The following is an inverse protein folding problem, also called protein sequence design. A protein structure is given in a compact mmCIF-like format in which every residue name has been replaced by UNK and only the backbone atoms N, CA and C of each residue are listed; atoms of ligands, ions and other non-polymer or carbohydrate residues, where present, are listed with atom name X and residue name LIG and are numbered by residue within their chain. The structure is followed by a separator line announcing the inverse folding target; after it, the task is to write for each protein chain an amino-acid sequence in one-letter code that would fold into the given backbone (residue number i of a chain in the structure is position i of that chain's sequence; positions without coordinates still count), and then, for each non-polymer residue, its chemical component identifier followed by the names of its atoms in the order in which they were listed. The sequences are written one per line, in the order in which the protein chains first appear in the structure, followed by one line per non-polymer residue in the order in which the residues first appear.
data_IF_646173383936
#
_entry.id   IF_646173383936
#
_cell.length_a   1.000
_cell.length_b   1.000
_cell.length_c   1.000
_cell.angle_alpha   90.00
_cell.angle_beta   90.00
_cell.angle_gamma   90.00
#
_symmetry.space_group_name_H-M   'P 1'
#
loop_
_entity.id
_entity.type
_entity.pdbx_description
1 polymer ?
#
# COMPACT_ATOMS: atom_id res chain seq x y z
N UNK A 1 -8.09 43.65 74.24
CA UNK A 1 -8.81 42.75 73.22
C UNK A 1 -7.87 41.25 72.89
N UNK A 2 -8.79 40.58 73.20
CA UNK A 2 -8.14 39.27 74.30
C UNK A 2 -7.75 37.93 73.22
N UNK A 3 -7.28 37.02 73.77
CA UNK A 3 -7.43 35.39 74.20
C UNK A 3 -6.03 34.50 73.44
N UNK A 4 -4.87 34.31 74.65
CA UNK A 4 -4.60 33.22 75.06
C UNK A 4 -4.45 32.11 73.48
N UNK A 5 -3.44 30.93 73.51
CA UNK A 5 -3.45 29.92 73.73
C UNK A 5 -2.01 29.58 73.15
N UNK A 6 -1.39 28.66 74.23
CA UNK A 6 -1.11 27.20 74.50
C UNK A 6 -0.58 26.30 73.05
N UNK A 7 0.62 25.65 73.85
CA UNK A 7 1.44 24.82 72.95
C UNK A 7 0.98 23.49 72.39
N UNK A 8 1.43 22.78 71.65
CA UNK A 8 1.53 21.81 71.02
C UNK A 8 2.69 20.88 70.49
N UNK A 9 3.58 20.01 70.46
CA UNK A 9 4.60 19.13 69.88
C UNK A 9 4.02 18.54 68.82
N UNK A 10 5.03 18.26 67.52
CA UNK A 10 4.35 17.19 66.53
C UNK A 10 5.42 16.42 66.80
N UNK A 11 5.74 15.13 67.16
CA UNK A 11 6.84 14.21 66.85
C UNK A 11 6.41 13.81 65.27
N UNK A 12 7.09 13.19 64.81
CA UNK A 12 7.50 12.40 63.58
C UNK A 12 6.60 11.69 62.92
N UNK A 13 6.64 11.28 61.54
CA UNK A 13 6.10 10.24 60.92
C UNK A 13 7.15 10.17 59.59
N UNK A 14 8.23 9.27 59.64
CA UNK A 14 8.84 8.66 58.58
C UNK A 14 8.01 8.51 57.24
N UNK A 15 7.08 9.22 56.54
CA UNK A 15 6.83 8.38 55.41
C UNK A 15 8.13 7.47 54.44
N UNK A 16 7.19 6.49 54.43
CA UNK A 16 7.55 5.59 53.49
C UNK A 16 7.02 6.12 51.80
N UNK A 17 8.59 6.61 51.05
CA UNK A 17 8.42 6.84 49.38
C UNK A 17 8.13 5.49 49.04
N UNK A 18 7.39 4.59 48.42
CA UNK A 18 6.92 4.21 47.54
C UNK A 18 7.52 4.33 46.05
N UNK A 19 8.61 4.01 45.67
CA UNK A 19 8.76 4.11 44.31
C UNK A 19 7.98 3.95 43.32
N UNK A 20 6.92 4.42 43.19
CA UNK A 20 5.85 3.88 41.85
C UNK A 20 7.01 3.99 40.98
N UNK A 21 7.55 2.43 40.38
CA UNK A 21 8.15 2.46 39.00
C UNK A 21 7.42 2.71 37.94
N UNK A 22 6.93 4.05 38.05
CA UNK A 22 6.05 4.49 36.84
C UNK A 22 6.66 4.76 35.22
N UNK A 23 6.15 2.85 34.69
CA UNK A 23 6.84 3.20 33.49
C UNK A 23 6.57 3.80 32.86
N UNK A 24 7.29 4.32 32.24
CA UNK A 24 6.72 5.73 31.23
C UNK A 24 6.42 5.11 30.42
N UNK A 25 5.36 5.33 29.48
CA UNK A 25 4.25 4.67 28.71
C UNK A 25 5.23 5.29 27.34
N UNK A 26 5.62 4.81 26.98
CA UNK A 26 6.28 5.44 25.60
C UNK A 26 4.55 6.48 24.46
N UNK A 27 4.90 7.62 24.97
CA UNK A 27 3.69 8.26 23.80
C UNK A 27 3.93 7.46 22.59
N UNK A 28 2.64 6.98 21.75
CA UNK A 28 2.69 6.49 20.76
C UNK A 28 3.26 7.46 19.69
N UNK A 29 4.32 6.97 18.84
CA UNK A 29 4.69 7.39 17.55
C UNK A 29 4.35 7.03 16.73
N UNK A 30 3.75 7.90 15.67
CA UNK A 30 4.05 7.57 14.54
C UNK A 30 5.05 8.00 13.78
N UNK A 31 5.22 6.22 13.36
CA UNK A 31 6.99 5.98 12.54
C UNK A 31 6.47 5.91 11.10
N UNK A 32 7.54 6.83 10.48
CA UNK A 32 7.94 6.87 9.01
C UNK A 32 8.66 5.47 8.71
N UNK A 33 7.42 4.86 7.48
CA UNK A 33 8.40 3.67 7.00
C UNK A 33 8.71 3.72 6.07
N UNK A 34 8.19 4.40 4.97
CA UNK A 34 8.86 4.31 3.30
C UNK A 34 8.34 5.61 2.97
N UNK A 35 9.24 6.56 2.69
CA UNK A 35 9.19 7.89 2.08
C UNK A 35 10.33 8.15 1.26
N UNK A 36 9.66 9.18 0.27
CA UNK A 36 11.28 10.15 -0.46
C UNK A 36 12.39 8.97 -1.47
N UNK A 37 11.46 7.53 -1.36
CA UNK A 37 11.99 6.53 -2.20
C UNK A 37 12.26 6.71 -3.46
N UNK A 38 11.64 7.57 -4.27
CA UNK A 38 11.52 7.32 -5.59
C UNK A 38 12.47 9.09 -6.13
N UNK A 39 13.48 9.34 -4.86
CA UNK A 39 14.54 10.21 -5.43
C UNK A 39 15.40 10.39 -6.09
N UNK A 40 15.89 8.56 -6.04
CA UNK A 40 16.92 7.88 -6.68
C UNK A 40 16.86 6.23 -6.60
N UNK A 41 17.87 6.23 -8.08
CA UNK A 41 17.90 4.84 -7.77
C UNK A 41 18.29 3.95 -7.10
N UNK A 42 19.55 4.43 -5.88
CA UNK A 42 19.83 4.29 -4.44
C UNK A 42 18.57 4.13 -3.65
N UNK A 43 17.79 4.99 -3.36
CA UNK A 43 16.73 5.01 -2.43
C UNK A 43 15.78 3.70 -3.12
N UNK A 44 15.53 4.06 -4.17
CA UNK A 44 14.46 3.01 -4.91
C UNK A 44 14.75 1.76 -4.61
N UNK A 45 16.15 1.54 -5.08
CA UNK A 45 16.56 0.14 -4.61
C UNK A 45 17.47 -0.59 -3.26
N UNK A 46 17.04 0.56 -2.22
CA UNK A 46 16.91 0.34 -0.93
C UNK A 46 15.64 -0.05 -0.34
N UNK A 47 14.52 0.79 -0.93
CA UNK A 47 12.89 0.18 -0.62
C UNK A 47 12.57 -0.66 -0.96
N UNK A 48 12.65 -0.83 -2.82
CA UNK A 48 11.87 -1.49 -3.22
C UNK A 48 13.01 -2.49 -3.87
N UNK A 49 11.79 -3.53 -4.42
CA UNK A 49 12.56 -4.93 -5.64
C UNK A 49 11.63 -4.82 -6.55
N UNK A 50 12.51 -5.18 -7.76
CA UNK A 50 12.09 -4.27 -9.36
C UNK A 50 10.85 -6.34 -9.68
N UNK A 51 9.89 -5.94 -10.31
CA UNK A 51 8.50 -7.55 -10.76
C UNK A 51 8.35 -7.42 -9.65
N UNK A 52 7.35 -8.51 -9.44
CA UNK A 52 6.42 -9.18 -8.39
C UNK A 52 7.14 -9.82 -7.39
N UNK A 53 6.83 -9.94 -6.34
CA UNK A 53 7.83 -10.89 -5.40
C UNK A 53 7.86 -12.48 -5.40
N UNK A 54 6.57 -12.78 -6.85
CA UNK A 54 6.63 -14.41 -7.60
C UNK A 54 7.38 -14.31 -8.94
N UNK A 55 7.95 -13.08 -9.21
CA UNK A 55 9.00 -13.29 -10.86
C UNK A 55 7.78 -11.88 -11.87
N UNK A 56 7.88 -12.27 -12.80
CA UNK A 56 7.75 -11.49 -14.05
C UNK A 56 5.98 -11.49 -14.48
N UNK A 57 5.56 -12.25 -14.31
CA UNK A 57 4.31 -12.95 -14.52
C UNK A 57 3.17 -12.65 -13.63
N UNK A 58 1.98 -12.73 -14.28
CA UNK A 58 0.78 -12.28 -13.64
C UNK A 58 -0.87 -12.61 -14.46
N UNK A 59 -1.96 -12.56 -14.27
CA UNK A 59 -2.90 -12.88 -14.80
C UNK A 59 -3.54 -11.49 -15.90
N UNK A 60 -2.29 -10.64 -16.80
CA UNK A 60 -3.03 -10.42 -17.71
C UNK A 60 -1.77 -10.67 -18.98
N UNK A 61 -1.51 -9.67 -19.85
CA UNK A 61 -0.85 -10.05 -21.05
C UNK A 61 0.44 -9.60 -21.13
N UNK A 62 0.69 -8.43 -20.02
CA UNK A 62 2.07 -8.22 -20.02
C UNK A 62 3.14 -8.98 -19.01
N UNK A 63 4.10 -9.17 -19.63
CA UNK A 63 5.34 -9.59 -18.71
C UNK A 63 6.15 -8.29 -18.12
N UNK A 64 6.76 -8.70 -16.86
CA UNK A 64 7.05 -7.35 -15.84
C UNK A 64 9.03 -7.59 -16.34
N UNK A 65 9.58 -6.31 -16.89
CA UNK A 65 11.05 -6.24 -17.32
C UNK A 65 11.53 -4.73 -16.62
N UNK A 66 12.01 -5.40 -15.66
CA UNK A 66 13.09 -4.14 -14.59
C UNK A 66 14.09 -5.33 -13.51
N UNK A 67 15.10 -4.67 -13.26
CA UNK A 67 16.02 -4.52 -12.39
C UNK A 67 17.17 -3.91 -12.42
N UNK A 68 18.05 -3.93 -11.58
CA UNK A 68 19.25 -2.67 -11.01
C UNK A 68 19.80 -2.24 -12.04
N UNK A 69 20.04 -2.87 -13.39
CA UNK A 69 20.41 -2.86 -14.61
C UNK A 69 19.95 -2.23 -16.13
N UNK A 70 18.65 -2.94 -16.07
CA UNK A 70 17.61 -2.88 -16.75
C UNK A 70 16.18 -1.76 -16.09
N UNK A 71 16.52 -0.52 -16.68
CA UNK A 71 15.47 0.03 -16.86
C UNK A 71 14.42 0.42 -17.92
N UNK A 72 14.21 -0.54 -18.63
CA UNK A 72 13.24 -0.22 -19.66
C UNK A 72 11.99 0.01 -19.80
N UNK A 73 11.10 -0.76 -18.68
CA UNK A 73 10.07 -0.54 -18.19
C UNK A 73 10.30 -0.28 -17.20
N UNK A 74 10.77 0.35 -16.28
CA UNK A 74 10.49 0.88 -14.65
C UNK A 74 11.93 1.47 -14.66
N UNK A 75 11.62 3.17 -14.59
CA UNK A 75 12.56 4.52 -14.61
C UNK A 75 12.22 5.38 -13.70
N UNK A 76 12.90 6.33 -13.37
CA UNK A 76 12.82 7.61 -12.32
C UNK A 76 12.70 8.69 -13.31
N UNK A 77 12.30 9.57 -13.56
CA UNK A 77 11.90 10.79 -13.97
C UNK A 77 12.25 11.44 -13.19
N UNK A 78 12.59 13.18 -13.30
CA UNK A 78 12.86 13.92 -12.85
C UNK A 78 11.82 14.50 -11.83
N UNK A 79 12.08 14.86 -10.52
CA UNK A 79 11.50 15.32 -8.92
C UNK A 79 10.82 14.34 -7.86
N UNK A 80 11.78 12.95 -8.69
CA UNK A 80 11.01 11.64 -7.47
C UNK A 80 9.64 10.95 -8.14
N UNK A 81 9.47 11.17 -9.51
CA UNK A 81 8.44 10.48 -10.29
C UNK A 81 8.92 8.99 -10.52
N UNK A 82 7.94 7.85 -10.13
CA UNK A 82 8.23 6.45 -10.86
C UNK A 82 7.51 6.84 -12.05
N UNK A 83 8.24 5.82 -13.52
CA UNK A 83 7.39 5.64 -14.46
C UNK A 83 7.18 4.07 -15.02
N UNK A 84 6.07 3.47 -14.52
CA UNK A 84 5.82 2.01 -15.40
C UNK A 84 5.33 2.43 -16.69
N UNK A 85 6.10 1.83 -17.60
CA UNK A 85 5.81 2.16 -18.91
C UNK A 85 5.25 0.39 -19.45
N UNK A 86 4.33 0.38 -20.23
CA UNK A 86 3.95 -0.66 -20.69
C UNK A 86 4.21 -0.23 -22.65
N UNK A 87 4.70 -1.28 -23.10
CA UNK A 87 5.04 -1.46 -24.68
C UNK A 87 4.42 -2.46 -25.41
N UNK A 88 3.82 -2.49 -26.53
CA UNK A 88 3.15 -3.56 -27.10
C UNK A 88 4.07 -4.60 -28.26
N UNK A 89 4.18 -5.69 -28.03
CA UNK A 89 5.55 -6.06 -28.66
C UNK A 89 4.87 -6.62 -29.95
N UNK A 90 6.02 -7.11 -30.62
CA UNK A 90 5.30 -7.86 -32.18
C UNK A 90 5.82 -9.17 -32.66
N UNK A 91 6.80 -10.11 -31.79
CA UNK A 91 7.05 -11.21 -31.96
C UNK A 91 6.21 -11.76 -30.46
N UNK A 92 5.99 -13.44 -30.56
CA UNK A 92 5.40 -14.49 -29.96
C UNK A 92 6.39 -14.23 -28.90
N UNK A 93 6.30 -14.11 -27.64
CA UNK A 93 7.01 -14.39 -26.10
C UNK A 93 6.39 -15.38 -25.40
N UNK A 94 5.67 -16.63 -26.17
CA UNK A 94 4.73 -16.94 -25.11
C UNK A 94 3.31 -16.90 -24.43
N UNK A 95 3.37 -17.35 -23.36
CA UNK A 95 2.23 -17.15 -22.39
C UNK A 95 2.98 -16.58 -20.93
N UNK A 96 2.15 -15.84 -20.33
CA UNK A 96 2.50 -15.84 -18.76
C UNK A 96 2.30 -17.28 -17.85
N UNK A 97 3.13 -17.11 -17.39
CA UNK A 97 3.28 -18.56 -16.40
C UNK A 97 2.45 -18.55 -15.00
N UNK A 98 1.12 -17.79 -15.02
CA UNK A 98 0.47 -17.55 -14.03
C UNK A 98 -0.85 -17.56 -14.59
N UNK A 99 -2.01 -18.34 -13.85
CA UNK A 99 -3.45 -18.73 -14.39
C UNK A 99 -3.80 -16.67 -14.96
N UNK A 100 -4.73 -16.92 -16.14
CA UNK A 100 -5.42 -17.99 -17.12
C UNK A 100 -4.17 -17.92 -18.19
N UNK A 101 -2.75 -18.40 -17.94
CA UNK A 101 -2.15 -18.41 -19.33
C UNK A 101 -2.13 -17.49 -20.53
N UNK A 102 -2.23 -16.30 -20.18
CA UNK A 102 -2.92 -15.82 -21.18
C UNK A 102 -1.72 -15.31 -22.26
N UNK A 103 -1.12 -15.38 -23.50
CA UNK A 103 -0.76 -14.83 -24.35
C UNK A 103 0.16 -13.42 -23.97
N UNK A 104 1.38 -13.16 -24.23
CA UNK A 104 1.99 -12.29 -23.38
C UNK A 104 1.99 -11.43 -24.98
N UNK A 105 1.43 -9.85 -24.69
CA UNK A 105 1.03 -8.91 -25.92
C UNK A 105 2.19 -7.52 -25.30
N UNK A 106 2.31 -7.64 -24.21
CA UNK A 106 3.35 -6.22 -23.52
C UNK A 106 4.59 -6.91 -22.49
N UNK A 107 5.51 -5.84 -23.31
CA UNK A 107 6.41 -5.42 -22.10
C UNK A 107 5.92 -4.57 -21.24
N UNK A 108 6.52 -4.73 -19.75
CA UNK A 108 5.66 -3.82 -18.82
C UNK A 108 6.50 -3.72 -17.63
N UNK A 109 5.79 -3.16 -16.34
CA UNK A 109 6.49 -2.34 -14.93
C UNK A 109 6.13 -3.40 -13.79
N UNK A 110 6.57 -3.88 -12.74
CA UNK A 110 6.12 -3.89 -11.66
C UNK A 110 7.13 -3.45 -10.98
N UNK A 111 6.64 -2.87 -9.10
CA UNK A 111 7.85 -2.81 -8.24
C UNK A 111 7.04 -3.37 -6.80
N UNK A 112 8.04 -4.14 -6.28
CA UNK A 112 7.41 -4.14 -4.46
C UNK A 112 8.38 -4.18 -3.57
N UNK A 113 7.66 -3.46 -2.69
CA UNK A 113 8.33 -3.27 -0.99
C UNK A 113 8.98 -3.85 -0.88
N UNK A 114 10.34 -3.95 0.03
CA UNK A 114 10.81 -5.03 0.55
C UNK A 114 10.47 -4.75 2.30
N UNK A 115 10.15 -3.92 2.09
CA UNK A 115 9.09 -3.70 4.04
C UNK A 115 7.69 -4.51 3.73
N UNK A 116 7.53 -5.37 4.03
CA UNK A 116 5.97 -5.90 4.54
C UNK A 116 5.49 -5.53 5.22
N UNK A 117 3.95 -4.81 5.17
CA UNK A 117 2.84 -4.32 5.91
C UNK A 117 2.53 -5.90 6.88
N UNK A 118 2.78 -5.57 8.26
CA UNK A 118 1.82 -6.49 8.88
C UNK A 118 1.40 -5.81 10.37
N UNK A 119 0.18 -5.90 10.37
CA UNK A 119 -0.87 -5.39 11.52
C UNK A 119 -0.53 -6.12 12.65
N UNK A 120 -0.05 -5.92 14.01
CA UNK A 120 0.10 -6.57 14.52
C UNK A 120 -0.54 -5.62 16.20
N UNK A 121 -0.13 -6.31 17.40
CA UNK A 121 -0.77 -5.63 18.83
C UNK A 121 0.69 -4.33 18.88
N UNK A 122 1.77 -4.36 18.37
CA UNK A 122 2.61 -3.62 18.55
C UNK A 122 2.71 -2.55 17.31
N UNK A 123 2.07 -3.22 16.00
CA UNK A 123 2.13 -2.10 14.82
C UNK A 123 0.54 -2.19 14.63
N UNK A 124 -0.64 -1.59 15.48
CA UNK A 124 -2.03 -1.97 14.89
C UNK A 124 -2.55 -0.73 13.98
N UNK A 125 -1.72 0.11 13.63
CA UNK A 125 -2.62 1.28 12.75
C UNK A 125 -1.13 1.65 11.85
N UNK A 126 -1.88 1.19 10.31
CA UNK A 126 -0.70 1.70 9.25
C UNK A 126 -1.42 2.76 8.33
N UNK A 127 -0.39 3.46 7.52
CA UNK A 127 -0.90 4.42 6.50
C UNK A 127 -0.32 3.81 5.59
N UNK A 128 -0.99 3.97 4.19
CA UNK A 128 -0.30 3.41 2.87
C UNK A 128 -0.85 4.44 2.28
N UNK A 129 -0.09 5.24 1.24
CA UNK A 129 -0.37 6.21 0.15
C UNK A 129 0.46 7.11 -0.50
N UNK A 130 -0.14 7.44 -1.59
CA UNK A 130 0.90 7.39 -3.24
C UNK A 130 -0.41 8.70 -3.58
N UNK A 131 0.81 9.30 -5.08
CA UNK A 131 -0.27 9.80 -5.71
C UNK A 131 0.14 9.25 -7.41
N UNK A 132 -0.63 9.40 -8.01
CA UNK A 132 -0.23 8.46 -9.15
C UNK A 132 -1.53 9.21 -10.58
N UNK A 133 -0.57 9.33 -11.55
CA UNK A 133 -1.40 9.11 -12.78
C UNK A 133 -1.81 7.80 -13.37
N UNK A 134 -2.88 7.46 -13.70
CA UNK A 134 -3.56 6.08 -14.02
C UNK A 134 -3.67 5.89 -15.18
N UNK A 135 -3.00 5.18 -16.01
CA UNK A 135 -3.93 4.82 -17.53
C UNK A 135 -5.51 4.18 -17.44
N UNK A 136 -5.96 4.50 -17.83
CA UNK A 136 -8.00 4.04 -17.45
C UNK A 136 -8.29 3.54 -19.08
N UNK A 137 -7.25 3.59 -20.15
CA UNK A 137 -8.41 3.33 -21.69
C UNK A 137 -8.31 1.62 -20.91
N UNK A 138 -9.53 1.12 -22.46
CA UNK A 138 -9.41 0.00 -22.54
C UNK A 138 -7.68 -0.94 -22.48
N UNK A 139 -7.50 -2.02 -21.72
CA UNK A 139 -6.75 -2.87 -21.61
C UNK A 139 -5.79 -2.50 -20.96
N UNK A 140 -5.39 -1.25 -19.88
CA UNK A 140 -4.65 -0.80 -19.25
C UNK A 140 -5.06 -0.84 -18.05
N UNK A 141 -4.59 -1.39 -17.20
CA UNK A 141 -4.54 -2.26 -15.75
C UNK A 141 -3.40 -2.23 -14.81
N UNK A 142 -3.63 -0.73 -14.13
CA UNK A 142 -2.71 0.30 -13.06
C UNK A 142 -3.11 -0.75 -11.83
N UNK A 143 -2.11 -0.62 -11.04
CA UNK A 143 -2.55 -1.02 -9.84
C UNK A 143 -1.61 -0.54 -8.81
N UNK A 144 -2.31 -0.06 -7.33
CA UNK A 144 -1.30 -0.10 -6.09
C UNK A 144 -2.00 -0.96 -5.25
N UNK A 145 -1.47 -1.87 -4.27
CA UNK A 145 -1.82 -2.66 -3.73
C UNK A 145 -1.29 -3.65 -3.00
N UNK A 146 -1.95 -4.08 -1.75
CA UNK A 146 -1.39 -5.13 -0.89
C UNK A 146 -1.93 -6.41 -1.00
N UNK A 147 -1.24 -7.45 -1.13
CA UNK A 147 -1.55 -9.27 -0.87
C UNK A 147 -0.63 -9.59 -0.22
N UNK A 148 -0.61 -10.79 0.21
CA UNK A 148 -0.22 -11.37 1.52
C UNK A 148 1.19 -12.11 0.83
N UNK A 149 2.20 -11.87 1.72
CA UNK A 149 3.58 -12.52 1.26
C UNK A 149 3.80 -13.56 1.84
N UNK A 150 3.09 -14.28 2.80
CA UNK A 150 3.44 -16.25 3.01
C UNK A 150 1.87 -16.81 2.59
N UNK A 151 0.83 -16.35 2.82
CA UNK A 151 -0.34 -17.00 2.33
C UNK A 151 -1.41 -16.11 1.44
N UNK A 152 -1.77 -16.29 0.50
CA UNK A 152 -3.31 -15.36 0.03
C UNK A 152 -4.78 -16.27 0.53
N UNK A 153 -5.61 -15.15 1.36
CA UNK A 153 -5.65 -14.31 1.47
C UNK A 153 -4.84 -14.11 2.17
N UNK A 154 -4.57 -12.51 2.51
CA UNK A 154 -5.25 -11.05 2.36
C UNK A 154 -4.57 -10.35 0.93
N UNK A 155 -5.53 -9.88 0.76
CA UNK A 155 -5.64 -8.53 -0.38
C UNK A 155 -6.31 -7.37 -0.12
N UNK A 156 -5.90 -6.18 -0.48
CA UNK A 156 -6.51 -4.83 -0.34
C UNK A 156 -6.05 -3.93 -1.66
N UNK A 157 -6.97 -3.52 -2.72
CA UNK A 157 -6.52 -2.61 -3.88
C UNK A 157 -6.86 -1.33 -2.84
N UNK A 158 -6.09 -0.34 -3.46
CA UNK A 158 -5.81 0.91 -2.49
C UNK A 158 -6.00 1.87 -4.40
N UNK A 159 -5.64 1.41 -5.19
CA UNK A 159 -5.82 1.89 -6.44
C UNK A 159 -5.74 0.67 -8.00
N UNK A 160 -7.16 0.57 -8.29
CA UNK A 160 -6.96 -0.38 -9.73
C UNK A 160 -8.08 0.40 -10.59
N UNK A 161 -7.46 0.17 -11.79
CA UNK A 161 -8.28 0.16 -13.36
C UNK A 161 -8.45 -0.84 -13.60
N UNK A 162 -9.82 -0.75 -14.25
CA UNK A 162 -10.02 -1.96 -15.53
C UNK A 162 -10.43 -1.65 -16.81
N UNK A 163 -9.47 -0.82 -17.39
CA UNK A 163 -9.90 -0.15 -18.68
C UNK A 163 -11.10 0.98 -19.08
N UNK A 164 -11.54 1.32 -17.59
CA UNK A 164 -12.11 2.78 -18.16
C UNK A 164 -11.74 3.57 -16.33
N UNK A 165 -12.78 4.42 -16.61
CA UNK A 165 -11.77 6.13 -15.33
C UNK A 165 -12.48 5.75 -14.18
N UNK A 166 -13.05 4.46 -13.16
CA UNK A 166 -13.18 3.95 -12.35
C UNK A 166 -12.14 3.11 -11.78
N UNK A 167 -11.89 3.95 -10.18
CA UNK A 167 -11.13 3.14 -9.62
C UNK A 167 -12.24 2.23 -8.73
N UNK A 168 -11.53 0.89 -8.60
CA UNK A 168 -11.79 -0.06 -8.03
C UNK A 168 -11.31 -0.32 -6.37
N UNK A 169 -11.63 0.26 -5.49
CA UNK A 169 -11.00 0.06 -4.34
C UNK A 169 -11.50 -1.77 -3.82
N UNK A 170 -10.81 -2.68 -3.23
CA UNK A 170 -11.28 -4.07 -3.42
C UNK A 170 -10.49 -4.63 -1.76
N UNK A 171 -11.21 -5.58 -1.61
CA UNK A 171 -10.96 -5.83 -0.59
C UNK A 171 -10.74 -7.72 -0.41
N UNK A 172 -10.40 -8.62 0.07
CA UNK A 172 -10.41 -9.83 -0.12
C UNK A 172 -9.43 -10.69 1.23
N UNK A 173 -9.95 -11.30 1.99
CA UNK A 173 -11.70 -11.72 2.34
C UNK A 173 -12.31 -11.13 3.34
N UNK A 174 -13.61 -10.64 2.90
CA UNK A 174 -14.25 -10.11 4.27
C UNK A 174 -14.80 -11.09 5.31
N UNK A 175 -15.88 -11.25 6.03
CA UNK A 175 -16.11 -12.15 7.11
C UNK A 175 -17.08 -13.30 6.70
N UNK A 176 -17.45 -12.80 5.14
CA UNK A 176 -18.55 -13.77 4.63
C UNK A 176 -17.17 -14.59 3.62
N UNK A 177 -15.91 -14.33 3.82
CA UNK A 177 -15.40 -15.39 2.61
C UNK A 177 -15.25 -14.43 1.47
N UNK A 178 -16.30 -13.04 0.88
CA UNK A 178 -16.05 -12.74 -0.31
C UNK A 178 -15.44 -11.03 -0.47
N UNK A 179 -15.19 -10.88 -1.40
CA UNK A 179 -14.74 -9.47 -1.98
C UNK A 179 -15.81 -8.56 -1.78
N UNK A 180 -14.96 -7.38 -0.71
CA UNK A 180 -15.71 -5.84 -0.70
C UNK A 180 -15.16 -5.16 -1.78
N UNK A 181 -16.10 -4.21 -2.19
CA UNK A 181 -15.81 -3.20 -3.43
C UNK A 181 -16.62 -2.15 -3.20
N UNK A 182 -15.31 -1.05 -3.24
CA UNK A 182 -16.15 0.16 -3.72
C UNK A 182 -15.68 0.43 -4.75
N UNK A 183 -16.38 1.12 -5.63
CA UNK A 183 -16.19 1.73 -7.01
C UNK A 183 -16.22 3.03 -7.57
N UNK A 184 -15.52 4.06 -7.46
CA UNK A 184 -15.80 5.46 -8.11
C UNK A 184 -15.22 5.65 -9.53
N UNK A 185 -16.11 6.30 -9.89
CA UNK A 185 -15.69 7.57 -10.71
C UNK A 185 -14.36 8.31 -10.33
N UNK A 186 -13.56 8.38 -11.49
CA UNK A 186 -12.40 9.19 -11.35
C UNK A 186 -12.22 10.31 -12.49
N UNK A 187 -12.50 11.55 -12.42
CA UNK A 187 -12.45 12.43 -13.60
C UNK A 187 -10.84 12.85 -14.05
N UNK A 188 -10.39 12.49 -15.30
CA UNK A 188 -9.34 12.40 -15.34
C UNK A 188 -8.48 11.81 -14.81
N UNK A 189 -7.74 10.17 -14.84
CA UNK A 189 -7.74 9.63 -14.06
C UNK A 189 -5.89 9.88 -14.24
N UNK A 190 -5.51 10.28 -15.89
CA UNK A 190 -4.42 10.84 -16.07
C UNK A 190 -3.47 11.79 -15.30
N UNK A 191 -4.64 12.53 -14.54
CA UNK A 191 -4.47 13.37 -13.64
C UNK A 191 -3.53 12.97 -12.16
N UNK A 192 -3.09 13.84 -11.80
CA UNK A 192 -2.13 13.44 -10.35
C UNK A 192 -4.04 13.26 -9.80
N UNK A 193 -3.91 12.10 -8.78
CA UNK A 193 -4.69 11.74 -7.81
C UNK A 193 -4.01 10.91 -6.71
N UNK A 194 -4.38 11.65 -5.53
CA UNK A 194 -4.42 10.88 -4.30
C UNK A 194 -4.84 9.91 -3.93
N UNK A 195 -4.59 8.86 -3.24
CA UNK A 195 -4.54 7.39 -2.98
C UNK A 195 -4.40 6.93 -1.45
N UNK A 196 -5.08 6.60 -0.88
CA UNK A 196 -4.77 6.45 0.65
C UNK A 196 -5.55 5.23 1.35
N UNK A 197 -4.82 4.73 1.65
CA UNK A 197 -5.56 3.09 2.79
C UNK A 197 -5.07 3.24 4.14
N UNK A 198 -6.03 3.54 5.59
CA UNK A 198 -6.09 3.61 6.13
C UNK A 198 -6.08 1.87 6.90
N UNK A 199 -5.56 1.13 7.90
CA UNK A 199 -5.48 0.46 8.26
C UNK A 199 -5.23 0.19 9.50
N UNK A 200 -6.34 -0.59 10.00
CA UNK A 200 -6.56 -0.36 11.70
C UNK A 200 -7.21 -1.54 12.19
N UNK A 201 -6.17 -2.60 13.25
CA UNK A 201 -6.58 -3.72 13.98
C UNK A 201 -7.90 -3.31 14.71
N UNK A 202 -8.80 -4.16 14.72
CA UNK A 202 -10.35 -3.57 15.00
C UNK A 202 -10.17 -4.94 16.31
N UNK A 203 -9.73 -6.34 16.02
CA UNK A 203 -10.01 -7.25 17.21
C UNK A 203 -8.90 -8.04 17.03
N UNK A 204 -8.35 -9.31 17.77
CA UNK A 204 -7.75 -10.23 17.65
C UNK A 204 -7.30 -10.92 15.87
N UNK A 205 -8.00 -10.54 15.29
CA UNK A 205 -7.81 -11.84 13.82
C UNK A 205 -8.25 -10.12 12.62
N UNK A 206 -8.65 -9.25 13.30
CA UNK A 206 -9.26 -8.86 11.87
C UNK A 206 -8.88 -7.06 11.67
N UNK A 207 -8.71 -6.47 10.38
CA UNK A 207 -8.46 -4.89 10.31
C UNK A 207 -9.48 -4.72 9.59
N UNK A 208 -9.75 -2.95 9.90
CA UNK A 208 -10.74 -1.98 8.82
C UNK A 208 -9.20 -1.46 8.27
N UNK A 209 -9.92 -1.28 6.67
CA UNK A 209 -9.26 -0.49 5.79
C UNK A 209 -10.13 0.17 5.50
N UNK A 210 -9.60 1.64 5.62
CA UNK A 210 -10.59 3.01 5.21
C UNK A 210 -9.88 3.56 3.90
N UNK A 211 -10.43 3.62 2.90
CA UNK A 211 -10.06 4.45 1.89
C UNK A 211 -10.34 5.63 1.69
N UNK A 212 -9.54 6.20 0.71
CA UNK A 212 -9.66 7.95 0.40
C UNK A 212 -8.90 8.20 -0.90
N UNK A 213 -9.77 8.97 -1.61
CA UNK A 213 -9.82 9.68 -2.82
C UNK A 213 -9.66 10.52 -2.32
N UNK A 214 -8.41 11.67 -3.14
CA UNK A 214 -7.69 12.78 -3.24
C UNK A 214 -8.42 13.54 -1.87
N UNK A 215 -7.88 12.78 -0.64
CA UNK A 215 -8.03 13.04 1.06
C UNK A 215 -9.49 12.74 1.18
N UNK A 216 -10.34 12.41 0.54
CA UNK A 216 -11.95 12.56 0.65
C UNK A 216 -11.93 11.12 1.09
N UNK A 217 -13.02 10.06 2.11
CA UNK A 217 -13.53 9.13 2.26
C UNK A 217 -14.03 8.94 1.53
N UNK A 218 -14.18 7.41 1.13
CA UNK A 218 -14.67 6.72 0.14
C UNK A 218 -15.71 5.71 0.75
N UNK A 219 -15.12 4.77 1.39
CA UNK A 219 -15.38 3.79 2.34
C UNK A 219 -14.24 3.06 2.83
N UNK A 220 -15.32 2.18 3.70
CA UNK A 220 -14.60 1.11 4.39
C UNK A 220 -14.64 -0.44 4.18
N UNK A 221 -13.54 -1.12 4.31
CA UNK A 221 -13.90 -2.56 4.29
C UNK A 221 -13.27 -3.23 5.21
N UNK A 222 -13.82 -4.65 6.05
CA UNK A 222 -13.02 -5.04 6.41
C UNK A 222 -12.55 -6.29 6.12
N UNK A 223 -10.86 -6.35 6.45
CA UNK A 223 -10.11 -7.46 5.94
C UNK A 223 -10.24 -8.99 7.13
N UNK A 224 -10.72 -9.46 6.91
CA UNK A 224 -10.94 -10.78 7.93
C UNK A 224 -9.94 -11.64 7.90
N UNK A 225 -9.30 -12.32 9.29
CA UNK A 225 -8.25 -12.80 9.91
C UNK A 225 -6.96 -12.42 8.97
N UNK A 226 -6.79 -11.31 9.20
CA UNK A 226 -5.81 -9.79 8.41
C UNK A 226 -4.13 -9.82 9.37
N UNK A 227 -4.61 -9.28 10.91
CA UNK A 227 -3.85 -9.82 12.09
C UNK A 227 -2.68 -10.77 11.79
N UNK A 228 -1.47 -10.10 12.03
CA UNK A 228 -0.54 -11.21 12.32
C UNK A 228 0.23 -11.44 10.61
N UNK A 229 -0.75 -11.55 9.77
CA UNK A 229 -0.31 -11.91 8.48
C UNK A 229 0.33 -10.98 7.32
N UNK A 230 1.74 -10.66 6.87
CA UNK A 230 2.70 -9.96 6.12
C UNK A 230 1.63 -9.75 5.08
N UNK A 231 2.19 -8.52 4.59
CA UNK A 231 1.93 -8.31 2.89
C UNK A 231 2.38 -7.37 2.65
N UNK A 232 2.73 -7.52 0.87
CA UNK A 232 3.53 -6.64 -0.02
C UNK A 232 2.48 -5.55 -0.56
N UNK A 233 3.62 -4.49 -0.48
CA UNK A 233 2.91 -3.35 -1.59
C UNK A 233 3.57 -3.53 -2.13
N UNK A 234 2.73 -3.47 -3.46
CA UNK A 234 2.97 -3.55 -5.07
C UNK A 234 2.74 -2.26 -5.67
N UNK A 235 3.49 -1.85 -6.50
CA UNK A 235 2.91 -0.71 -7.84
C UNK A 235 3.04 -1.38 -9.08
N UNK A 236 2.15 -1.94 -9.54
CA UNK A 236 2.47 -2.64 -11.34
C UNK A 236 1.22 -1.95 -11.98
N UNK A 237 2.01 -1.90 -13.42
CA UNK A 237 1.39 -1.55 -14.87
C UNK A 237 0.72 -2.93 -16.02
N UNK A 238 -0.42 -3.87 -15.22
CA UNK A 238 -0.82 -5.22 -16.17
C UNK A 238 -1.50 -4.54 -17.17
N UNK A 239 -1.38 -5.67 -18.29
CA UNK A 239 -2.60 -5.07 -19.32
C UNK A 239 -3.08 -5.91 -20.00
N UNK A 240 -4.62 -5.60 -20.39
CA UNK A 240 -5.41 -7.00 -21.14
C UNK A 240 -6.09 -7.33 -19.35
N UNK A 241 -6.46 -8.91 -20.15
CA UNK A 241 -7.54 -9.26 -18.60
C UNK A 241 -8.58 -8.66 -18.26
N UNK A 242 -9.01 -8.51 -17.20
CA UNK A 242 -9.55 -7.77 -16.65
C UNK A 242 -10.01 -5.97 -16.64
N UNK A 243 -9.16 -6.03 -17.39
CA UNK A 243 -9.11 -4.68 -18.29
C UNK A 243 -9.65 -4.80 -19.59
N UNK A 244 -9.93 -5.53 -20.03
CA UNK A 244 -10.48 -6.03 -21.52
C UNK A 244 -9.47 -5.93 -22.59
N UNK A 245 -9.61 -7.09 -23.93
CA UNK A 245 -9.22 -6.61 -25.16
C UNK A 245 -9.73 -5.96 -26.07
N UNK A 246 -8.63 -5.07 -27.19
CA UNK A 246 -7.16 -5.35 -26.78
C UNK A 246 -7.28 -4.21 -26.43
N UNK A 247 -5.98 -3.86 -26.00
CA UNK A 247 -5.29 -2.79 -25.20
C UNK A 247 -4.10 -1.82 -26.48
N UNK A 248 -3.98 -0.54 -25.80
CA UNK A 248 -3.23 0.52 -26.22
C UNK A 248 -2.15 -0.28 -27.73
N UNK A 249 -1.90 0.51 -28.42
CA UNK A 249 -0.58 0.01 -28.92
C UNK A 249 0.63 0.86 -29.49
N UNK A 250 0.33 2.00 -28.59
CA UNK A 250 1.05 3.09 -28.37
C UNK A 250 1.46 2.81 -26.76
N UNK A 251 3.18 3.27 -26.50
CA UNK A 251 3.32 3.26 -25.26
C UNK A 251 2.33 4.15 -24.10
N UNK A 252 1.87 2.97 -23.28
CA UNK A 252 1.60 3.58 -21.96
C UNK A 252 2.07 4.18 -20.95
N UNK A 253 1.46 4.76 -19.94
CA UNK A 253 2.38 5.19 -18.85
C UNK A 253 1.72 5.09 -18.09
N UNK A 254 2.46 4.56 -16.56
CA UNK A 254 1.56 4.58 -15.26
C UNK A 254 2.65 5.38 -14.28
N UNK A 255 2.45 6.40 -13.49
CA UNK A 255 3.05 7.01 -12.82
C UNK A 255 2.83 7.44 -11.16
N UNK A 256 3.87 7.24 -10.61
CA UNK A 256 3.69 7.18 -8.93
C UNK A 256 4.96 8.09 -8.20
N UNK A 257 4.44 9.03 -7.41
CA UNK A 257 5.02 10.19 -6.51
C UNK A 257 4.58 9.77 -5.34
N UNK A 258 5.00 10.38 -4.28
CA UNK A 258 4.72 11.14 -2.95
C UNK A 258 4.00 9.29 -2.19
N UNK A 259 4.94 8.19 -2.39
CA UNK A 259 4.65 7.38 -1.64
C UNK A 259 5.10 7.22 -0.67
N UNK A 260 4.15 6.75 0.55
CA UNK A 260 4.44 6.82 2.07
C UNK A 260 3.72 5.38 2.37
N UNK A 261 4.38 4.97 3.42
CA UNK A 261 4.23 4.52 4.26
C UNK A 261 4.45 4.82 5.88
N UNK A 262 3.48 4.29 7.16
CA UNK A 262 3.73 4.66 8.34
C UNK A 262 2.95 3.93 8.78
N UNK A 263 3.26 3.73 10.52
CA UNK A 263 2.55 3.23 11.13
C UNK A 263 2.48 3.93 12.31
N UNK A 264 1.96 3.21 13.35
CA UNK A 264 1.79 3.96 15.06
C UNK A 264 2.78 2.51 15.19
N UNK A 265 3.27 3.25 16.69
CA UNK A 265 3.75 2.04 17.69
C UNK A 265 3.31 1.83 18.89
N UNK A 266 2.87 0.58 19.41
CA UNK A 266 1.89 0.97 20.77
C UNK A 266 3.06 -0.10 21.95
#
# INVERSE_FOLDING_TARGET
MPHTRRTILAAGAAGLATAAFGGRASAAGFETVLDGTFASYNTLQAAWNYRYPWGSDHNGTARMYASASDHSQVYLESGGVLVLKATRISGNEGNSAKDPYLPIHYHSGAIHAKQQITVTDQFPQWEVRGEFQAPSARGTWPAFWLTGATSWPPESDILEYKGDARNWFNTYKNASGAWSNTIVGVSNPGGWHGYRAWIAKVNASDVDIHYYLDGKWVGQHRGANFVGKPMWLIINLQMEGSAGSPGPTSPTYYRARNVYVGRNRV
#
